data_IF_393976458504
#
_entry.id   IF_393976458504
#
_cell.length_a   1.000
_cell.length_b   1.000
_cell.length_c   1.000
_cell.angle_alpha   90.00
_cell.angle_beta   90.00
_cell.angle_gamma   90.00
#
_symmetry.space_group_name_H-M   'P 1'
#
loop_
_entity.id
_entity.type
_entity.pdbx_description
1 polymer ?
#
# COMPACT_ATOMS: atom_id res chain seq x y z
N UNK A 1 1.53 -6.92 -22.62
CA UNK A 1 1.33 -6.43 -21.05
C UNK A 1 1.37 -5.42 -21.27
N UNK A 2 0.61 -4.39 -20.60
CA UNK A 2 1.29 -3.14 -20.16
C UNK A 2 1.29 -3.21 -18.26
N UNK A 3 2.27 -2.35 -17.88
CA UNK A 3 2.85 -2.00 -16.52
C UNK A 3 1.59 -2.13 -15.81
N UNK A 4 0.25 -1.27 -15.96
CA UNK A 4 -0.50 -1.22 -15.18
C UNK A 4 -1.27 -2.71 -14.81
N UNK A 5 -1.53 -3.44 -15.97
CA UNK A 5 -1.77 -5.21 -15.73
C UNK A 5 -0.83 -6.20 -14.80
N UNK A 6 0.56 -5.71 -15.33
CA UNK A 6 1.49 -6.41 -14.10
C UNK A 6 1.32 -5.99 -12.60
N UNK A 7 1.31 -4.56 -12.16
CA UNK A 7 0.98 -3.93 -10.90
C UNK A 7 -0.41 -4.48 -10.22
N UNK A 8 -1.93 -4.98 -11.16
CA UNK A 8 -2.52 -4.95 -11.24
C UNK A 8 -2.64 -6.83 -10.45
N UNK A 9 -2.08 -7.58 -11.01
CA UNK A 9 -1.47 -9.38 -11.22
C UNK A 9 -0.92 -9.25 -10.00
N UNK A 10 -0.21 -9.02 -9.17
CA UNK A 10 0.84 -8.89 -7.88
C UNK A 10 0.16 -8.85 -6.71
N UNK A 11 0.42 -9.75 -5.94
CA UNK A 11 -0.31 -9.64 -4.44
C UNK A 11 0.56 -9.00 -3.50
N UNK A 12 -0.30 -8.36 -2.35
CA UNK A 12 0.17 -7.71 -1.51
C UNK A 12 1.23 -7.99 -0.90
N UNK A 13 1.18 -9.31 -0.61
CA UNK A 13 2.40 -10.29 0.33
C UNK A 13 3.91 -10.47 -0.84
N UNK A 14 3.63 -10.95 -1.61
CA UNK A 14 4.74 -10.18 -2.92
C UNK A 14 5.17 -8.95 -2.63
N UNK A 15 4.41 -7.67 -2.33
CA UNK A 15 4.95 -6.37 -2.36
C UNK A 15 5.40 -6.18 -0.91
N UNK A 16 5.10 -6.83 -0.02
CA UNK A 16 5.75 -6.67 1.53
C UNK A 16 6.61 -7.10 1.41
N UNK A 17 6.69 -8.50 0.48
CA UNK A 17 7.95 -8.95 0.87
C UNK A 17 9.21 -8.72 -0.17
N UNK A 18 8.81 -8.10 -1.38
CA UNK A 18 9.49 -6.97 -2.28
C UNK A 18 10.14 -5.89 -1.29
N UNK A 19 9.39 -5.38 -0.72
CA UNK A 19 10.08 -4.23 0.64
C UNK A 19 10.56 -3.76 1.48
N UNK A 20 10.53 -6.09 2.08
CA UNK A 20 11.32 -6.51 3.44
C UNK A 20 10.45 -6.13 4.39
N UNK A 21 9.22 -5.85 4.00
CA UNK A 21 7.86 -5.34 5.31
C UNK A 21 7.53 -6.97 5.55
N UNK A 22 7.35 -7.07 6.81
CA UNK A 22 7.07 -8.33 7.89
C UNK A 22 5.93 -7.97 8.25
N UNK A 23 5.09 -8.68 7.84
CA UNK A 23 3.26 -8.45 8.65
C UNK A 23 3.67 -9.64 9.98
N UNK A 24 3.29 -8.77 11.04
CA UNK A 24 2.90 -9.31 12.29
C UNK A 24 2.47 -10.85 12.69
N UNK A 25 1.98 -11.09 13.72
CA UNK A 25 0.96 -11.99 13.95
C UNK A 25 -0.89 -11.83 13.89
N UNK A 26 -0.76 -10.39 13.70
CA UNK A 26 -2.51 -10.18 13.68
C UNK A 26 -2.31 -9.20 12.03
N UNK A 27 -2.04 -10.11 10.99
CA UNK A 27 -1.66 -9.61 10.12
C UNK A 27 -1.57 -7.66 9.39
N UNK A 28 -0.93 -7.63 10.28
CA UNK A 28 -0.21 -5.80 10.43
C UNK A 28 1.08 -5.73 10.00
N UNK A 29 1.11 -4.29 9.51
CA UNK A 29 2.01 -3.41 9.40
C UNK A 29 2.69 -2.41 9.85
N UNK A 30 3.36 -1.48 10.11
CA UNK A 30 3.83 -0.13 10.03
C UNK A 30 3.01 0.04 9.25
N UNK A 31 2.44 1.39 8.64
CA UNK A 31 2.11 2.19 7.83
C UNK A 31 3.55 3.09 7.16
N UNK A 32 3.68 2.70 5.66
CA UNK A 32 4.92 3.92 5.26
C UNK A 32 4.63 5.26 4.69
N UNK A 33 3.71 5.38 5.21
CA UNK A 33 3.35 6.71 4.45
C UNK A 33 2.83 7.67 5.84
N UNK A 34 3.15 7.52 6.84
CA UNK A 34 3.23 8.18 7.97
C UNK A 34 4.60 7.91 8.83
N UNK A 35 5.19 8.17 10.04
CA UNK A 35 5.89 8.12 10.79
C UNK A 35 4.94 7.23 12.02
N UNK A 36 5.19 5.69 11.33
CA UNK A 36 4.53 4.69 12.22
C UNK A 36 5.25 4.10 13.18
N UNK A 37 5.02 4.42 14.40
CA UNK A 37 5.95 3.48 15.20
C UNK A 37 5.22 2.55 15.96
N UNK A 38 4.03 2.17 15.34
CA UNK A 38 3.33 0.74 15.89
C UNK A 38 2.69 0.76 14.72
N UNK A 39 2.08 -0.75 14.76
CA UNK A 39 1.90 -1.17 13.46
C UNK A 39 0.40 -0.75 13.03
N UNK A 40 0.23 0.36 12.25
CA UNK A 40 -1.29 0.45 12.16
C UNK A 40 -2.23 0.26 10.83
N UNK A 41 -1.29 -0.58 10.22
CA UNK A 41 -1.91 -0.74 8.76
C UNK A 41 -2.10 -2.19 8.77
N UNK A 42 -3.54 -2.81 8.61
CA UNK A 42 -3.73 -4.46 8.54
C UNK A 42 -3.96 -4.60 6.99
N UNK A 43 -3.19 -5.60 6.99
CA UNK A 43 -3.54 -6.29 5.26
C UNK A 43 -4.39 -7.40 4.94
N UNK A 44 -5.00 -7.27 4.24
CA UNK A 44 -6.17 -8.83 3.87
C UNK A 44 -6.12 -8.84 2.59
N UNK A 45 -4.90 -10.11 2.90
CA UNK A 45 -4.16 -11.27 1.42
C UNK A 45 -5.47 -11.57 0.22
N UNK A 46 -6.61 -12.09 1.25
CA UNK A 46 -7.69 -12.39 0.27
C UNK A 46 -8.21 -11.60 -0.64
N UNK A 47 -8.59 -10.02 -0.29
CA UNK A 47 -8.91 -9.38 -0.84
C UNK A 47 -7.78 -8.26 -1.59
N UNK A 48 -6.89 -8.54 -1.05
CA UNK A 48 -5.48 -8.04 -1.33
C UNK A 48 -5.42 -6.73 -1.26
N UNK A 49 -5.93 -6.20 -0.23
CA UNK A 49 -6.41 -4.48 0.32
C UNK A 49 -5.69 -4.49 1.65
N UNK A 50 -5.00 -3.36 1.52
CA UNK A 50 -4.99 -2.73 2.78
C UNK A 50 -5.56 -1.79 3.60
N UNK A 51 -5.67 -1.49 4.64
CA UNK A 51 -6.34 -0.10 5.59
C UNK A 51 -5.37 -0.02 6.08
N UNK A 52 -4.93 1.17 6.82
CA UNK A 52 -4.59 2.21 7.75
C UNK A 52 -5.54 2.75 9.21
N UNK A 53 -5.74 2.43 10.04
CA UNK A 53 -6.35 3.05 10.99
C UNK A 53 -5.87 4.02 11.87
N UNK A 54 -4.03 4.57 11.11
CA UNK A 54 -3.56 5.67 11.98
C UNK A 54 -4.51 7.07 11.35
N UNK A 55 -5.15 7.85 12.18
CA UNK A 55 -5.44 9.53 11.86
C UNK A 55 -5.01 10.68 11.43
N UNK A 56 -3.48 9.56 11.14
CA UNK A 56 -2.33 10.86 10.48
C UNK A 56 -1.35 10.08 9.58
N UNK A 57 -2.13 9.02 8.88
CA UNK A 57 -2.32 8.96 7.66
C UNK A 57 -2.53 9.28 6.54
N UNK A 58 -0.88 10.24 5.66
CA UNK A 58 -1.65 11.21 4.57
C UNK A 58 -2.84 10.32 3.42
N UNK A 59 -2.82 9.31 3.58
CA UNK A 59 -3.57 7.98 2.73
C UNK A 59 -5.12 8.38 3.32
N UNK A 60 -5.48 8.95 4.48
CA UNK A 60 -6.61 8.85 5.17
C UNK A 60 -8.15 9.44 4.22
N UNK A 61 -9.16 8.86 4.02
CA UNK A 61 -10.01 9.79 3.22
C UNK A 61 -10.09 9.06 1.67
N UNK A 62 -8.59 9.04 0.94
CA UNK A 62 -8.93 8.61 -0.34
C UNK A 62 -10.02 6.60 -0.37
N UNK A 63 -11.04 7.51 -0.48
CA UNK A 63 -11.76 6.20 -1.02
C UNK A 63 -11.56 5.02 -1.04
N UNK A 64 -11.70 4.24 -0.46
CA UNK A 64 -12.13 2.57 -0.05
C UNK A 64 -12.35 1.88 -1.99
N UNK A 65 -11.47 2.28 -3.07
CA UNK A 65 -11.54 1.92 -4.29
C UNK A 65 -10.04 1.27 -4.57
N UNK A 66 -9.24 2.07 -4.01
CA UNK A 66 -7.83 0.99 -4.15
C UNK A 66 -7.81 -0.60 -3.79
N UNK A 67 -8.15 -1.18 -4.86
CA UNK A 67 -7.75 -2.74 -4.98
C UNK A 67 -6.14 -1.96 -5.04
N UNK A 68 -5.82 -3.03 -4.16
CA UNK A 68 -4.04 -3.22 -4.56
C UNK A 68 -3.22 -2.34 -4.74
N UNK A 69 -1.84 -2.59 -4.40
CA UNK A 69 -0.74 -2.15 -4.27
C UNK A 69 -0.11 -1.14 -4.84
N UNK A 70 -1.15 0.10 -5.15
CA UNK A 70 -0.78 1.77 -5.52
C UNK A 70 -0.62 1.98 -4.60
N UNK A 71 -0.93 2.35 -4.05
CA UNK A 71 -0.71 2.60 -2.27
C UNK A 71 1.19 2.39 -2.03
N UNK A 72 1.66 1.42 -1.86
CA UNK A 72 2.99 0.48 -1.67
C UNK A 72 3.87 1.26 -3.29
N UNK A 73 2.76 1.47 -4.47
CA UNK A 73 3.97 1.73 -5.36
C UNK A 73 3.22 3.08 -5.75
N UNK A 74 2.75 4.27 -4.88
CA UNK A 74 2.80 5.39 -5.80
C UNK A 74 4.42 5.57 -6.11
N UNK A 75 4.52 5.04 -7.86
CA UNK A 75 5.50 6.06 -8.45
C UNK A 75 4.55 7.61 -8.16
N UNK A 76 5.25 8.75 -7.87
CA UNK A 76 4.65 9.78 -8.16
C UNK A 76 4.08 10.07 -9.76
N UNK A 77 2.53 10.23 -9.37
CA UNK A 77 2.09 11.44 -10.49
C UNK A 77 2.02 12.45 -9.95
N UNK A 78 3.46 12.92 -10.52
CA UNK A 78 4.03 13.97 -10.55
C UNK A 78 3.77 14.19 -11.87
N UNK A 79 2.47 15.66 -11.90
CA UNK A 79 2.26 15.99 -13.18
C UNK A 79 3.19 17.35 -13.32
N UNK A 80 4.84 17.27 -13.60
CA UNK A 80 5.61 18.14 -13.64
C UNK A 80 6.96 17.65 -14.47
N UNK A 81 6.77 16.64 -15.54
CA UNK A 81 7.89 17.16 -16.46
C UNK A 81 7.61 17.24 -17.84
N UNK A 82 6.68 18.56 -17.69
CA UNK A 82 6.64 18.83 -19.62
C UNK A 82 7.79 19.90 -19.04
N UNK A 83 8.40 19.99 -20.03
CA UNK A 83 9.61 21.14 -20.99
C UNK A 83 10.41 21.37 -19.76
#
# INVERSE_FOLDING_TARGET
MEIAEIIKSLSILTVLDHYGIKMNRNKMVCCPFHDDKNPSMQVYAETNTVFCFSGNCTKNGMESKYNRLCCLFHEDKTPSMQL
#
